data_IF_724223366425
#
_entry.id   IF_724223366425
#
_cell.length_a   1.000
_cell.length_b   1.000
_cell.length_c   1.000
_cell.angle_alpha   90.00
_cell.angle_beta   90.00
_cell.angle_gamma   90.00
#
_symmetry.space_group_name_H-M   'P 1'
#
loop_
_entity.id
_entity.type
_entity.pdbx_description
1 polymer ?
#
# COMPACT_ATOMS: atom_id res chain seq x y z
N UNK A 1 -18.79 -27.85 0.96
CA UNK A 1 -17.78 -26.54 2.13
C UNK A 1 -18.73 -25.78 2.28
N UNK A 2 -19.62 -24.91 3.87
CA UNK A 2 -20.17 -23.86 4.09
C UNK A 2 -19.19 -22.57 3.63
N UNK A 3 -19.35 -21.72 3.01
CA UNK A 3 -18.31 -20.86 2.51
C UNK A 3 -18.47 -19.88 3.82
N UNK A 4 -18.00 -19.84 4.09
CA UNK A 4 -17.55 -18.99 5.35
C UNK A 4 -17.61 -17.03 4.71
N UNK A 5 -18.36 -16.64 5.44
CA UNK A 5 -18.65 -15.45 4.96
C UNK A 5 -17.66 -14.08 5.69
N UNK A 6 -16.80 -13.31 4.49
CA UNK A 6 -16.09 -12.34 4.58
C UNK A 6 -15.56 -11.77 6.03
N UNK A 7 -17.26 -11.56 7.04
CA UNK A 7 -16.96 -10.75 8.28
C UNK A 7 -16.51 -12.16 9.06
N UNK A 8 -17.04 -12.94 8.94
CA UNK A 8 -16.57 -14.47 9.92
C UNK A 8 -15.23 -14.38 9.94
N UNK A 9 -14.65 -14.36 8.68
CA UNK A 9 -13.26 -15.02 8.74
C UNK A 9 -12.53 -13.62 9.11
N UNK A 10 -12.84 -12.64 8.89
CA UNK A 10 -12.54 -11.32 9.68
C UNK A 10 -12.24 -11.30 11.57
N UNK A 11 -13.32 -11.77 11.80
CA UNK A 11 -13.76 -11.65 13.09
C UNK A 11 -12.44 -12.34 13.76
N UNK A 12 -12.30 -13.67 12.99
CA UNK A 12 -11.41 -14.67 13.75
C UNK A 12 -10.33 -14.03 13.55
N UNK A 13 -9.94 -13.52 12.53
CA UNK A 13 -8.29 -12.82 12.17
C UNK A 13 -8.01 -12.17 13.50
N UNK A 14 -8.99 -11.06 13.57
CA UNK A 14 -8.59 -10.26 14.66
C UNK A 14 -8.52 -10.72 16.35
N UNK A 15 -8.81 -12.39 16.07
CA UNK A 15 -8.29 -12.76 17.42
C UNK A 15 -6.78 -13.37 17.48
N UNK A 16 -6.36 -13.22 16.33
CA UNK A 16 -4.75 -13.79 15.99
C UNK A 16 -3.97 -12.13 16.65
N UNK A 17 -2.67 -12.53 17.60
CA UNK A 17 -1.72 -11.52 17.59
C UNK A 17 -1.16 -10.93 16.80
N UNK A 18 -0.87 -9.61 16.68
CA UNK A 18 -0.90 -8.74 16.00
C UNK A 18 -0.08 -8.77 14.85
N UNK A 19 1.50 -9.82 15.26
CA UNK A 19 2.12 -10.72 14.13
C UNK A 19 1.49 -11.58 12.93
N UNK A 20 0.62 -11.89 13.56
CA UNK A 20 0.07 -13.24 13.24
C UNK A 20 -0.98 -12.21 12.14
N UNK A 21 -1.69 -11.58 12.68
CA UNK A 21 -2.93 -11.12 11.81
C UNK A 21 -1.74 -10.50 10.53
N UNK A 22 -0.33 -9.88 10.75
CA UNK A 22 0.14 -9.56 9.90
C UNK A 22 0.62 -10.40 8.66
N UNK A 23 1.23 -11.15 9.60
CA UNK A 23 1.45 -12.26 8.22
C UNK A 23 0.56 -12.91 7.67
N UNK A 24 -0.48 -13.17 8.03
CA UNK A 24 -2.27 -13.49 7.43
C UNK A 24 -2.71 -12.47 6.04
N UNK A 25 -2.24 -11.41 6.79
CA UNK A 25 -2.95 -10.22 5.81
C UNK A 25 -1.69 -10.16 4.38
N UNK A 26 -0.57 -9.95 4.80
CA UNK A 26 0.56 -10.22 3.33
C UNK A 26 -0.14 -11.56 2.78
N UNK A 27 -0.23 -12.58 3.56
CA UNK A 27 -0.31 -14.04 2.64
C UNK A 27 -1.64 -13.57 1.29
N UNK A 28 -2.61 -12.56 1.95
CA UNK A 28 -3.88 -12.37 1.52
C UNK A 28 -3.53 -11.34 0.46
N UNK A 29 -2.80 -10.52 0.37
CA UNK A 29 -2.66 -9.34 -0.44
C UNK A 29 -1.88 -10.38 -1.81
N UNK A 30 -0.79 -10.95 -1.41
CA UNK A 30 -0.22 -11.82 -2.54
C UNK A 30 -1.14 -12.88 -3.06
N UNK A 31 -2.41 -13.17 -2.45
CA UNK A 31 -2.76 -14.35 -3.53
C UNK A 31 -4.01 -13.58 -4.34
N UNK A 32 -4.22 -12.05 -4.35
CA UNK A 32 -4.42 -11.32 -5.21
C UNK A 32 -3.71 -10.65 -6.13
N UNK A 33 -2.62 -10.55 -5.86
CA UNK A 33 -1.44 -9.90 -6.01
C UNK A 33 -1.79 -10.58 -8.01
N UNK A 34 -1.81 -10.41 -9.41
CA UNK A 34 -1.74 -10.51 -10.29
C UNK A 34 -0.32 -10.56 -10.79
N UNK A 35 -0.04 -11.22 -12.55
CA UNK A 35 1.50 -11.51 -12.57
C UNK A 35 1.54 -9.51 -13.00
N UNK A 36 2.93 -9.22 -12.63
CA UNK A 36 3.06 -7.54 -12.73
C UNK A 36 2.69 -7.49 -14.77
N UNK A 37 2.37 -6.26 -15.26
CA UNK A 37 2.15 -6.17 -16.31
C UNK A 37 3.64 -5.32 -16.51
N UNK A 38 4.61 -6.02 -17.51
CA UNK A 38 5.75 -5.48 -17.70
C UNK A 38 5.61 -4.08 -18.56
N UNK A 39 4.81 -3.85 -19.19
CA UNK A 39 4.82 -2.57 -19.06
C UNK A 39 4.45 -1.60 -18.26
N UNK A 40 3.53 -2.13 -17.74
CA UNK A 40 3.21 -0.94 -16.87
C UNK A 40 4.23 -1.20 -15.62
N UNK A 41 5.43 -1.97 -15.15
CA UNK A 41 6.32 -1.81 -14.81
C UNK A 41 7.56 -0.82 -15.68
N UNK A 42 7.57 -1.27 -16.70
CA UNK A 42 8.70 0.05 -17.57
C UNK A 42 7.87 1.15 -17.40
N UNK A 43 6.73 1.74 -17.50
CA UNK A 43 6.47 2.79 -17.67
C UNK A 43 6.49 3.59 -16.01
N UNK A 44 6.19 2.54 -15.07
CA UNK A 44 6.78 3.52 -13.83
C UNK A 44 7.71 3.41 -13.64
N UNK A 45 9.03 2.44 -13.72
CA UNK A 45 10.65 3.16 -13.77
C UNK A 45 10.70 4.15 -14.35
N UNK A 46 10.26 4.86 -16.18
CA UNK A 46 10.51 5.64 -16.53
C UNK A 46 10.12 7.42 -15.38
N UNK A 47 8.99 7.24 -14.94
CA UNK A 47 8.16 8.25 -14.00
C UNK A 47 9.14 8.55 -12.97
N UNK A 48 10.03 7.08 -12.16
CA UNK A 48 10.42 7.35 -11.02
C UNK A 48 11.86 8.04 -11.53
N UNK A 49 12.91 7.28 -12.38
CA UNK A 49 13.76 8.46 -13.29
C UNK A 49 13.28 9.65 -13.60
N UNK A 50 12.12 10.03 -13.64
CA UNK A 50 11.94 11.64 -14.31
C UNK A 50 11.80 12.33 -12.90
N UNK A 51 10.88 12.11 -12.14
CA UNK A 51 11.01 12.36 -10.17
C UNK A 51 12.55 12.32 -9.73
N UNK A 52 13.28 11.31 -9.69
CA UNK A 52 14.75 11.41 -9.38
C UNK A 52 15.89 12.80 -9.76
N UNK A 53 15.13 12.97 -11.19
CA UNK A 53 16.18 13.77 -11.92
C UNK A 53 15.61 15.27 -11.84
N UNK A 54 14.20 15.22 -11.10
CA UNK A 54 13.41 16.61 -10.60
C UNK A 54 13.88 16.86 -8.99
N UNK A 55 14.28 16.07 -8.45
CA UNK A 55 15.14 15.79 -7.22
C UNK A 55 16.59 16.71 -6.91
N UNK A 56 17.59 15.67 -7.85
CA UNK A 56 18.71 15.98 -8.47
C UNK A 56 19.19 17.44 -8.71
N UNK A 57 18.01 18.18 -9.32
CA UNK A 57 18.09 19.34 -10.10
C UNK A 57 17.64 20.20 -9.02
N UNK A 58 16.79 19.93 -8.26
CA UNK A 58 16.89 20.73 -7.18
C UNK A 58 14.91 21.58 -7.38
N UNK A 59 14.36 20.95 -8.32
CA UNK A 59 13.35 21.71 -9.14
C UNK A 59 12.34 20.96 -8.15
N UNK A 60 12.20 19.40 -7.94
CA UNK A 60 11.35 19.37 -6.80
C UNK A 60 12.28 19.02 -5.47
N UNK A 61 11.98 19.47 -4.77
CA UNK A 61 12.96 19.19 -3.07
C UNK A 61 11.69 18.39 -2.28
N UNK A 62 10.92 17.54 -2.57
CA UNK A 62 9.88 16.49 -2.15
C UNK A 62 9.17 17.61 -0.66
N UNK A 63 8.30 16.62 0.08
CA UNK A 63 7.97 17.05 0.88
C UNK A 63 8.76 16.44 2.52
N UNK A 64 8.30 16.51 3.23
CA UNK A 64 8.79 16.22 4.97
C UNK A 64 7.77 15.05 5.18
N UNK A 65 7.99 13.64 5.75
CA UNK A 65 7.05 13.14 6.25
C UNK A 65 5.78 13.33 6.78
N UNK A 66 6.77 14.78 7.76
CA UNK A 66 5.48 14.86 8.95
C UNK A 66 4.37 15.34 7.89
N UNK A 67 4.54 16.33 7.26
CA UNK A 67 3.97 16.91 6.10
C UNK A 67 2.78 16.15 5.54
N UNK A 68 3.66 14.87 4.64
CA UNK A 68 2.63 13.96 4.28
C UNK A 68 1.77 13.48 4.76
N UNK A 69 2.18 12.81 6.19
CA UNK A 69 1.34 12.53 7.18
C UNK A 69 0.57 12.83 7.73
N UNK A 70 0.56 14.06 7.97
CA UNK A 70 -0.41 15.32 8.39
C UNK A 70 -1.80 15.82 7.57
N UNK A 71 -1.21 15.47 5.96
CA UNK A 71 -2.14 15.47 5.17
C UNK A 71 -3.01 14.13 4.81
N UNK A 72 -2.32 13.08 5.07
CA UNK A 72 -3.00 11.73 4.96
C UNK A 72 -3.96 11.34 6.03
N UNK A 73 -3.48 12.11 7.25
CA UNK A 73 -4.67 11.69 8.63
C UNK A 73 -6.03 12.83 8.50
N UNK A 74 -5.43 13.61 7.89
CA UNK A 74 -6.89 14.56 7.43
C UNK A 74 -7.91 14.62 6.50
N UNK A 75 -7.07 13.33 5.45
CA UNK A 75 -8.16 13.04 4.76
C UNK A 75 -9.21 11.87 5.32
N UNK A 76 -8.47 11.43 6.16
CA UNK A 76 -9.22 9.72 6.62
C UNK A 76 -9.93 10.78 8.09
N UNK A 77 -10.01 11.52 8.43
CA UNK A 77 -10.94 11.93 9.43
C UNK A 77 -12.10 12.80 8.42
N UNK A 78 -11.98 12.85 7.40
CA UNK A 78 -13.45 12.97 6.43
C UNK A 78 -14.36 11.72 6.06
N UNK A 79 -15.04 10.78 6.59
CA UNK A 79 -15.46 9.82 6.66
C UNK A 79 -16.57 9.37 7.40
#
# INVERSE_FOLDING_TARGET
>A
MAQSDSAELLERALELEPAKRLSLAATLLDSVEEPDDEAWAAEWAKELDARLKLVESGEDPGQTWEAVKARALAGLGTG
#
